data_IF_686704246021
#
_entry.id   IF_686704246021
#
_cell.length_a   1.000
_cell.length_b   1.000
_cell.length_c   1.000
_cell.angle_alpha   90.00
_cell.angle_beta   90.00
_cell.angle_gamma   90.00
#
_symmetry.space_group_name_H-M   'P 1'
#
loop_
_entity.id
_entity.type
_entity.pdbx_description
1 polymer ?
#
# COMPACT_ATOMS: atom_id res chain seq x y z
N UNK A 1 16.27 5.50 3.81
CA UNK A 1 16.14 7.01 3.96
C UNK A 1 15.87 6.66 5.20
N UNK A 2 16.13 8.05 6.17
CA UNK A 2 15.63 8.31 7.56
C UNK A 2 15.15 9.77 7.47
N UNK A 3 14.16 9.41 8.09
CA UNK A 3 12.95 10.84 8.30
C UNK A 3 13.42 11.10 10.13
N UNK A 4 12.78 12.45 10.14
CA UNK A 4 12.90 13.21 11.13
C UNK A 4 12.27 14.42 11.11
N UNK A 5 11.74 14.59 12.18
CA UNK A 5 10.80 15.74 12.31
C UNK A 5 11.47 17.21 11.90
N UNK A 6 10.99 17.81 11.69
CA UNK A 6 11.74 19.30 11.35
C UNK A 6 11.47 20.21 12.70
N UNK A 7 12.54 20.41 12.84
CA UNK A 7 13.15 21.28 13.88
C UNK A 7 12.23 22.79 14.11
N UNK A 8 11.18 23.27 14.08
CA UNK A 8 10.61 24.00 14.60
C UNK A 8 10.92 24.91 15.61
N UNK A 9 11.48 24.66 16.11
CA UNK A 9 12.10 25.63 17.83
C UNK A 9 11.27 25.91 18.71
N UNK A 10 10.73 26.89 19.05
CA UNK A 10 9.67 27.72 20.22
C UNK A 10 8.34 27.40 19.35
N UNK A 11 8.19 27.00 18.37
CA UNK A 11 6.73 26.59 17.54
C UNK A 11 6.48 24.90 17.96
N UNK A 12 7.24 24.41 17.75
CA UNK A 12 7.37 22.81 18.54
C UNK A 12 5.92 22.11 19.09
N UNK A 13 5.56 23.22 19.90
CA UNK A 13 4.11 22.93 20.69
C UNK A 13 2.89 22.74 19.79
N UNK A 14 3.31 23.27 18.37
CA UNK A 14 1.64 23.76 17.18
C UNK A 14 2.12 22.46 16.65
N UNK A 15 3.15 21.31 16.56
CA UNK A 15 2.87 20.35 16.02
C UNK A 15 2.41 19.42 16.29
N UNK A 16 2.17 19.39 17.52
CA UNK A 16 1.70 18.29 18.06
C UNK A 16 0.07 18.80 18.29
N UNK A 17 -0.49 19.55 17.97
CA UNK A 17 -1.68 19.61 17.43
C UNK A 17 -2.05 20.03 16.68
N UNK A 18 -1.19 19.88 14.82
CA UNK A 18 -1.65 19.86 14.04
C UNK A 18 -2.42 18.60 13.16
N UNK A 19 -3.33 19.29 12.65
CA UNK A 19 -4.43 18.18 11.77
C UNK A 19 -3.42 17.35 11.50
N UNK A 20 -4.07 15.64 11.20
CA UNK A 20 -2.99 14.88 10.60
C UNK A 20 -2.34 14.56 9.28
N UNK A 21 -3.41 15.50 8.55
CA UNK A 21 -2.76 15.63 7.40
C UNK A 21 -1.70 16.77 7.00
N UNK A 22 -1.29 17.36 7.85
CA UNK A 22 0.09 18.88 8.00
C UNK A 22 1.50 17.75 8.64
N UNK A 23 1.34 16.29 8.88
CA UNK A 23 2.42 15.91 9.55
C UNK A 23 3.13 15.58 8.63
N UNK A 24 3.23 15.14 7.17
CA UNK A 24 3.92 15.11 5.76
C UNK A 24 4.90 15.92 5.96
N UNK A 25 4.25 17.26 6.18
CA UNK A 25 4.83 18.15 5.74
C UNK A 25 5.61 19.24 7.17
N UNK A 26 5.47 18.49 8.08
CA UNK A 26 6.71 18.63 9.55
C UNK A 26 7.44 17.66 9.27
N UNK A 27 7.68 16.48 8.35
CA UNK A 27 8.83 15.60 8.32
C UNK A 27 9.25 16.41 7.23
N UNK A 28 11.16 15.21 7.10
CA UNK A 28 12.43 15.58 6.18
C UNK A 28 12.98 14.57 6.48
N UNK A 29 13.11 14.25 4.98
CA UNK A 29 14.69 13.51 4.86
C UNK A 29 15.78 13.33 5.62
N UNK A 30 15.98 12.91 6.62
CA UNK A 30 18.00 13.42 7.06
C UNK A 30 18.71 12.51 6.74
N UNK A 31 18.38 11.29 6.02
CA UNK A 31 19.74 11.04 5.36
C UNK A 31 19.53 9.68 4.28
N UNK A 32 19.50 9.72 3.22
CA UNK A 32 19.52 8.66 2.25
C UNK A 32 21.07 7.87 2.02
N UNK A 33 21.55 6.54 2.15
CA UNK A 33 22.22 5.98 2.40
C UNK A 33 22.09 4.63 0.96
N UNK A 34 23.08 4.91 -0.16
CA UNK A 34 23.09 4.22 -1.10
C UNK A 34 23.56 2.07 -0.44
N UNK A 35 23.24 1.25 -0.73
CA UNK A 35 23.34 0.33 -0.21
C UNK A 35 23.06 -1.07 -1.47
N UNK A 36 23.95 -2.08 -1.90
CA UNK A 36 23.65 -2.93 -2.27
C UNK A 36 22.52 -3.76 -2.25
N UNK A 37 21.26 -4.76 -2.54
CA UNK A 37 19.78 -5.68 -2.20
C UNK A 37 20.57 -6.30 -1.00
N UNK A 38 21.69 -7.01 -1.56
CA UNK A 38 21.96 -7.82 -0.40
C UNK A 38 22.51 -7.14 0.94
N UNK A 39 23.09 -6.35 1.35
CA UNK A 39 23.08 -5.68 2.56
C UNK A 39 22.01 -5.17 2.98
N UNK A 40 20.58 -4.62 2.10
CA UNK A 40 19.88 -3.88 2.67
C UNK A 40 18.89 -5.38 3.20
N UNK A 41 18.58 -6.55 2.67
CA UNK A 41 18.22 -7.35 2.39
C UNK A 41 18.63 -8.67 3.63
N UNK A 42 20.15 -8.20 3.94
CA UNK A 42 20.81 -9.37 5.25
C UNK A 42 19.80 -8.33 6.63
N UNK A 43 20.15 -6.70 6.68
CA UNK A 43 19.90 -6.31 7.88
C UNK A 43 18.11 -6.38 7.80
N UNK A 44 17.23 -6.56 7.00
CA UNK A 44 15.91 -6.74 6.67
C UNK A 44 15.71 -8.05 7.60
N UNK A 45 16.40 -9.33 7.24
CA UNK A 45 16.42 -10.37 7.72
C UNK A 45 16.90 -10.53 9.78
N UNK A 46 17.87 -9.62 9.54
CA UNK A 46 17.91 -9.69 10.88
C UNK A 46 16.92 -8.73 12.02
N UNK A 47 16.09 -8.18 11.70
CA UNK A 47 14.86 -7.29 12.09
C UNK A 47 13.54 -7.52 11.98
N UNK A 48 13.28 -8.88 10.63
CA UNK A 48 11.89 -8.63 10.33
C UNK A 48 11.20 -9.56 11.30
N UNK A 49 11.59 -10.70 12.28
CA UNK A 49 11.40 -11.78 12.43
C UNK A 49 10.52 -13.30 12.15
N UNK A 50 9.95 -13.62 12.58
CA UNK A 50 8.83 -14.63 12.07
C UNK A 50 7.89 -14.36 11.14
N UNK A 51 7.41 -13.35 10.88
CA UNK A 51 6.45 -12.59 9.73
C UNK A 51 7.24 -12.02 8.85
N UNK A 52 8.50 -12.08 8.49
CA UNK A 52 9.61 -11.71 7.17
C UNK A 52 8.86 -9.52 7.06
N UNK A 53 9.31 -9.58 5.62
CA UNK A 53 8.90 -8.25 5.22
C UNK A 53 7.36 -7.84 4.58
N UNK A 54 7.42 -6.94 4.87
CA UNK A 54 5.95 -5.92 4.25
C UNK A 54 6.49 -4.75 3.44
N UNK A 55 6.03 -5.59 1.97
CA UNK A 55 6.72 -4.74 0.86
C UNK A 55 5.71 -3.32 0.49
N UNK A 56 5.97 -2.51 0.55
CA UNK A 56 5.28 -1.12 0.39
C UNK A 56 5.64 -0.66 -1.32
N UNK A 57 4.53 -0.53 -2.19
CA UNK A 57 4.38 0.49 -3.64
C UNK A 57 3.23 1.46 -3.23
N UNK A 58 4.50 3.26 -3.80
CA UNK A 58 3.65 3.84 -3.59
C UNK A 58 2.99 4.23 -4.71
N UNK A 59 2.07 5.24 -4.65
CA UNK A 59 1.09 5.88 -5.87
C UNK A 59 2.00 6.53 -6.26
N UNK A 60 1.13 7.44 -7.74
CA UNK A 60 0.97 8.53 -8.25
C UNK A 60 1.89 10.16 -7.57
N UNK A 61 2.11 10.86 -8.26
CA UNK A 61 2.49 11.82 -7.88
C UNK A 61 3.21 12.01 -6.68
N UNK A 62 4.50 11.06 -6.43
CA UNK A 62 5.27 10.84 -5.13
C UNK A 62 6.35 10.73 -5.96
N UNK A 63 7.14 11.65 -5.87
CA UNK A 63 8.66 11.69 -6.00
C UNK A 63 9.54 11.02 -4.97
N UNK A 64 10.85 10.96 -4.63
CA UNK A 64 11.66 10.21 -3.80
C UNK A 64 11.55 11.04 -2.55
N UNK A 65 11.96 11.83 -1.89
CA UNK A 65 11.36 12.58 -0.98
C UNK A 65 10.19 12.70 0.15
N UNK A 66 8.84 12.90 -0.71
CA UNK A 66 7.85 12.79 -0.34
C UNK A 66 7.39 11.02 -0.65
N UNK A 67 7.64 10.08 -1.06
CA UNK A 67 7.98 8.57 -0.91
C UNK A 67 7.85 8.50 0.90
N UNK A 68 9.47 8.53 0.70
CA UNK A 68 10.23 8.15 1.38
C UNK A 68 9.41 8.83 3.10
N UNK A 69 9.06 10.04 2.47
CA UNK A 69 8.09 10.62 4.32
C UNK A 69 6.57 10.01 4.42
N UNK A 70 6.36 9.33 3.47
CA UNK A 70 4.70 8.71 3.31
C UNK A 70 4.71 7.18 3.60
N UNK A 71 6.50 7.15 2.99
CA UNK A 71 6.61 5.62 3.54
C UNK A 71 6.89 5.05 5.43
N UNK A 72 7.45 6.13 5.35
CA UNK A 72 7.83 6.45 7.32
C UNK A 72 5.91 6.45 7.75
N UNK A 73 5.32 7.57 7.32
CA UNK A 73 4.63 7.36 8.33
C UNK A 73 3.30 6.11 8.01
N UNK A 74 3.15 5.12 6.94
CA UNK A 74 2.53 4.50 6.95
C UNK A 74 3.40 3.10 7.84
N UNK A 75 4.60 3.04 7.92
CA UNK A 75 5.49 2.15 8.70
C UNK A 75 5.16 2.89 10.30
N UNK A 76 5.25 3.89 10.92
CA UNK A 76 4.18 4.09 12.00
C UNK A 76 3.11 4.34 12.12
N UNK A 77 1.79 4.33 11.22
CA UNK A 77 0.86 4.48 11.57
C UNK A 77 0.69 2.54 11.55
N UNK A 78 1.12 1.84 10.90
CA UNK A 78 0.56 0.18 10.95
C UNK A 78 1.57 -0.47 11.97
N UNK A 79 2.39 0.17 12.48
CA UNK A 79 3.61 -0.85 13.23
C UNK A 79 4.37 -1.45 12.76
N UNK A 80 4.77 -1.38 11.71
CA UNK A 80 5.61 -2.05 11.06
C UNK A 80 6.93 -2.16 11.15
N UNK A 81 7.92 -1.51 12.32
CA UNK A 81 9.21 -1.08 12.63
C UNK A 81 9.59 -3.09 12.43
N UNK A 82 11.18 -2.81 11.64
CA UNK A 82 11.91 -3.83 11.84
C UNK A 82 11.74 -4.35 10.38
N UNK A 83 10.53 -4.23 9.94
CA UNK A 83 10.24 -5.14 8.88
C UNK A 83 9.52 -4.91 7.31
N UNK A 84 9.65 -3.36 7.72
CA UNK A 84 9.22 -2.30 6.44
C UNK A 84 9.89 -2.24 5.52
N UNK A 85 9.85 -2.44 3.77
CA UNK A 85 10.47 -2.30 2.65
C UNK A 85 9.62 -1.41 1.41
N UNK A 86 10.02 -0.67 1.43
CA UNK A 86 9.65 0.17 0.04
C UNK A 86 10.34 -0.16 -0.95
N UNK A 87 9.24 0.12 -2.24
CA UNK A 87 10.16 -0.05 -3.81
C UNK A 87 9.35 1.28 -4.24
N UNK A 88 10.14 1.82 -4.51
CA UNK A 88 10.09 3.18 -5.09
C UNK A 88 10.73 3.49 -6.22
N UNK A 89 9.11 3.27 -7.25
CA UNK A 89 9.65 3.46 -8.42
C UNK A 89 9.18 4.59 -9.30
N UNK A 90 10.05 5.02 -10.34
CA UNK A 90 10.20 6.66 -10.63
C UNK A 90 8.91 7.44 -11.02
N UNK A 91 8.06 7.50 -10.31
CA UNK A 91 6.97 8.41 -10.28
C UNK A 91 7.75 10.13 -10.32
N UNK A 92 6.71 11.27 -11.25
CA UNK A 92 7.69 12.16 -11.66
C UNK A 92 7.22 13.34 -10.72
N UNK A 93 6.85 12.74 -9.87
CA UNK A 93 6.24 13.81 -8.66
C UNK A 93 5.38 15.31 -8.56
N UNK A 94 4.67 15.77 -9.88
CA UNK A 94 4.22 16.37 -10.51
C UNK A 94 2.71 16.22 -10.69
N UNK A 95 1.53 16.44 -10.57
CA UNK A 95 0.09 15.87 -10.92
C UNK A 95 0.30 15.95 -12.52
N UNK A 96 0.72 17.05 -12.76
CA UNK A 96 0.12 16.71 -14.31
C UNK A 96 0.72 15.65 -15.29
N UNK A 97 1.44 14.66 -14.96
CA UNK A 97 2.23 14.07 -15.24
C UNK A 97 1.55 12.61 -14.99
N UNK A 98 0.55 11.96 -14.87
CA UNK A 98 -0.06 10.66 -15.09
C UNK A 98 -0.11 10.12 -15.65
N UNK A 99 -0.72 9.78 -16.67
CA UNK A 99 0.13 9.24 -18.13
C UNK A 99 1.81 8.71 -18.13
N UNK A 100 2.72 9.87 -17.62
CA UNK A 100 3.99 9.61 -17.58
C UNK A 100 3.92 8.07 -16.18
N UNK A 101 3.52 8.85 -14.86
CA UNK A 101 3.51 7.80 -13.91
C UNK A 101 3.25 6.26 -14.23
N UNK A 102 1.84 5.87 -15.59
CA UNK A 102 1.54 5.37 -15.82
C UNK A 102 2.31 4.14 -16.40
N UNK A 103 3.21 4.79 -17.64
CA UNK A 103 3.89 4.59 -18.14
C UNK A 103 5.09 3.81 -17.27
N UNK A 104 6.08 4.65 -16.44
CA UNK A 104 7.23 4.09 -15.54
C UNK A 104 6.51 3.23 -14.46
N UNK A 105 5.26 3.35 -13.90
CA UNK A 105 4.86 1.98 -13.42
C UNK A 105 4.78 0.70 -14.31
N UNK A 106 4.41 0.46 -15.32
CA UNK A 106 4.66 -0.40 -16.06
C UNK A 106 5.59 -1.25 -16.59
N UNK A 107 6.86 -0.24 -16.62
CA UNK A 107 8.06 0.05 -16.79
C UNK A 107 8.54 -1.23 -15.62
N UNK A 108 8.39 -0.41 -14.37
CA UNK A 108 8.89 -0.87 -13.20
C UNK A 108 7.60 -2.34 -12.78
N UNK A 109 6.90 -2.92 -13.18
CA UNK A 109 6.25 -4.15 -12.90
C UNK A 109 7.16 -5.12 -13.10
N UNK A 110 8.24 -5.21 -14.16
CA UNK A 110 8.58 -6.98 -13.71
C UNK A 110 9.99 -6.67 -12.68
N UNK A 111 10.89 -5.42 -12.22
CA UNK A 111 11.51 -5.35 -11.34
C UNK A 111 10.50 -5.31 -9.79
N UNK A 112 9.16 -5.07 -9.86
CA UNK A 112 8.74 -5.28 -8.86
C UNK A 112 8.23 -6.76 -8.46
N UNK A 113 7.91 -7.58 -9.58
CA UNK A 113 7.88 -9.18 -9.61
C UNK A 113 9.09 -9.73 -9.21
N UNK A 114 10.55 -9.65 -9.66
CA UNK A 114 11.41 -10.24 -9.80
C UNK A 114 11.92 -9.82 -7.73
N UNK A 115 11.35 -8.72 -7.43
CA UNK A 115 11.36 -8.05 -5.81
C UNK A 115 10.74 -9.15 -4.78
N UNK A 116 9.48 -9.08 -5.47
CA UNK A 116 8.41 -10.18 -4.40
C UNK A 116 9.02 -11.69 -4.37
N UNK A 117 9.34 -11.96 -6.00
CA UNK A 117 9.92 -13.37 -5.44
C UNK A 117 11.39 -13.72 -4.58
N UNK A 118 11.89 -12.70 -5.18
CA UNK A 118 13.91 -12.69 -4.20
C UNK A 118 13.19 -12.85 -2.59
N UNK A 119 12.17 -11.74 -2.11
CA UNK A 119 11.86 -11.68 -0.79
C UNK A 119 11.19 -12.74 -0.67
N UNK A 120 10.93 -13.48 -1.11
CA UNK A 120 9.89 -15.21 -0.93
C UNK A 120 10.97 -15.83 -0.91
N UNK A 121 12.25 -16.06 -1.60
CA UNK A 121 12.85 -17.21 -2.03
C UNK A 121 13.59 -17.19 -0.75
N UNK A 122 14.22 -15.92 -0.27
CA UNK A 122 14.80 -15.38 1.02
C UNK A 122 14.07 -15.59 2.58
N UNK A 123 12.83 -15.04 2.70
CA UNK A 123 12.03 -14.95 3.92
C UNK A 123 11.40 -15.90 3.84
N UNK A 124 10.88 -17.46 3.37
CA UNK A 124 9.87 -18.39 3.04
C UNK A 124 8.32 -18.28 2.23
N UNK A 125 7.62 -19.27 2.65
CA UNK A 125 6.25 -19.22 2.13
C UNK A 125 5.70 -18.28 2.86
N UNK A 126 4.71 -17.61 2.49
CA UNK A 126 3.37 -16.79 3.38
C UNK A 126 4.24 -15.90 4.15
N UNK A 127 6.08 -15.42 4.48
CA UNK A 127 6.68 -14.46 5.21
C UNK A 127 6.34 -12.96 4.73
N UNK A 128 6.16 -13.03 3.69
CA UNK A 128 6.01 -11.39 2.75
C UNK A 128 5.08 -11.06 2.26
N UNK A 129 4.36 -10.19 3.08
CA UNK A 129 3.09 -9.10 2.81
C UNK A 129 3.47 -8.16 1.79
N UNK A 130 2.68 -7.89 0.93
CA UNK A 130 2.66 -7.02 -0.32
C UNK A 130 1.43 -5.94 -0.17
N UNK A 131 1.52 -4.59 -0.10
CA UNK A 131 1.04 -3.54 -0.09
C UNK A 131 1.33 -2.64 -0.90
N UNK A 132 -0.09 -2.15 -1.60
CA UNK A 132 -0.10 -1.23 -3.08
C UNK A 132 -0.78 -0.08 -2.50
N UNK A 133 -0.27 1.19 -2.93
CA UNK A 133 -1.32 2.26 -2.36
C UNK A 133 -1.58 2.90 -4.00
N UNK A 134 -3.01 3.60 -4.03
CA UNK A 134 -3.54 4.41 -5.66
C UNK A 134 -2.90 3.37 -6.88
N UNK A 135 -2.29 4.11 -7.43
CA UNK A 135 -1.36 3.35 -9.20
C UNK A 135 -0.15 2.69 -8.31
N UNK A 136 0.15 2.52 -7.06
CA UNK A 136 1.06 1.45 -6.88
C UNK A 136 0.10 0.24 -6.83
N UNK A 137 -0.71 0.01 -5.79
CA UNK A 137 -1.80 -1.27 -5.86
C UNK A 137 -2.47 -1.60 -7.36
N UNK A 138 -2.10 -0.98 -8.50
CA UNK A 138 -2.54 -1.70 -9.39
C UNK A 138 -1.25 -2.03 -9.99
N UNK A 139 0.15 -1.64 -9.93
CA UNK A 139 1.84 -2.45 -9.47
C UNK A 139 1.56 -3.23 -9.30
N UNK A 140 0.90 -3.76 -7.79
CA UNK A 140 1.16 -4.44 -6.89
C UNK A 140 0.27 -5.94 -7.55
N UNK A 141 -0.86 -5.24 -8.20
CA UNK A 141 -1.55 -6.60 -9.21
C UNK A 141 -1.52 -7.26 -10.37
N UNK A 142 -0.38 -6.09 -11.17
CA UNK A 142 -0.23 -6.54 -12.29
C UNK A 142 1.60 -7.11 -11.84
N UNK A 143 2.16 -6.85 -11.23
CA UNK A 143 3.47 -7.78 -10.35
C UNK A 143 3.04 -8.79 -10.17
N UNK A 144 2.01 -9.45 -9.26
CA UNK A 144 1.50 -10.79 -8.89
C UNK A 144 0.99 -11.37 -9.50
N UNK A 145 0.33 -11.03 -10.90
CA UNK A 145 -0.08 -11.98 -11.78
C UNK A 145 1.34 -12.07 -12.73
N UNK A 146 2.31 -11.30 -13.27
CA UNK A 146 3.51 -12.02 -13.30
C UNK A 146 3.91 -12.78 -12.96
N UNK A 147 4.17 -12.84 -11.35
CA UNK A 147 4.81 -13.92 -10.62
C UNK A 147 3.74 -14.90 -10.67
N UNK A 148 2.51 -14.85 -10.43
CA UNK A 148 1.53 -16.13 -10.56
C UNK A 148 1.91 -16.63 -11.79
N UNK A 149 2.41 -16.38 -12.96
CA UNK A 149 2.57 -16.98 -14.40
C UNK A 149 3.75 -17.16 -14.09
N UNK A 150 5.00 -16.76 -13.71
CA UNK A 150 6.53 -17.34 -13.63
C UNK A 150 6.77 -18.56 -12.10
N UNK A 151 6.23 -18.34 -11.58
CA UNK A 151 6.20 -19.38 -10.17
C UNK A 151 4.85 -19.37 -9.78
N UNK A 152 3.83 -20.31 -10.17
CA UNK A 152 2.68 -20.37 -9.37
C UNK A 152 2.86 -21.10 -8.23
N UNK A 153 4.14 -22.30 -7.62
CA UNK A 153 3.94 -22.36 -6.55
C UNK A 153 4.73 -21.74 -5.13
N UNK A 154 4.48 -20.21 -5.65
CA UNK A 154 5.12 -19.04 -4.63
C UNK A 154 3.70 -18.95 -3.89
N UNK A 155 3.63 -18.51 -2.48
CA UNK A 155 2.98 -18.46 -1.52
C UNK A 155 3.24 -16.86 -0.97
N UNK A 156 2.79 -15.97 -0.79
CA UNK A 156 2.82 -15.15 -0.33
C UNK A 156 1.94 -14.54 1.03
N UNK A 157 2.56 -13.93 1.91
CA UNK A 157 1.09 -13.51 3.45
C UNK A 157 0.13 -12.52 3.06
N UNK A 158 -0.12 -11.70 3.15
CA UNK A 158 -1.10 -11.02 3.08
C UNK A 158 -0.84 -9.69 2.04
N UNK A 159 -1.88 -9.61 1.12
CA UNK A 159 -1.52 -8.51 0.03
C UNK A 159 -2.73 -7.33 0.79
N UNK A 160 -2.16 -6.07 0.52
CA UNK A 160 -3.18 -4.82 1.41
C UNK A 160 -3.11 -3.55 0.14
N UNK A 161 -4.48 -3.54 -0.68
CA UNK A 161 -4.40 -2.89 -1.68
C UNK A 161 -5.54 -1.48 -1.45
N UNK A 162 -4.80 -0.54 -1.07
CA UNK A 162 -5.28 0.63 -0.23
C UNK A 162 -5.59 1.93 -1.14
N UNK A 163 -7.04 1.99 -1.52
CA UNK A 163 -7.91 3.01 -2.43
C UNK A 163 -7.20 2.37 -3.93
N UNK A 164 -7.01 1.02 -4.30
CA UNK A 164 -6.07 0.41 -5.88
C UNK A 164 -7.16 1.42 -6.59
N UNK A 165 -5.82 2.36 -7.36
CA UNK A 165 -6.71 2.82 -8.74
C UNK A 165 -6.47 2.32 -10.01
N UNK A 166 -7.21 1.24 -10.63
CA UNK A 166 -7.10 -0.06 -11.09
C UNK A 166 -8.69 -0.08 -11.69
N UNK A 167 -8.97 -0.79 -12.97
CA UNK A 167 -10.02 -1.22 -13.30
C UNK A 167 -10.62 -2.34 -12.30
N UNK A 168 -12.20 -1.59 -12.34
CA UNK A 168 -12.16 -3.01 -11.24
C UNK A 168 -12.72 -4.51 -12.26
N UNK A 169 -12.93 -4.67 -13.26
CA UNK A 169 -13.20 -5.39 -14.38
C UNK A 169 -11.68 -5.89 -14.83
N UNK A 170 -11.02 -5.73 -14.89
CA UNK A 170 -9.63 -6.07 -15.14
C UNK A 170 -8.83 -6.86 -13.80
N UNK A 171 -9.11 -6.06 -12.62
CA UNK A 171 -8.99 -6.92 -11.72
C UNK A 171 -9.52 -8.25 -11.87
N UNK A 172 -10.72 -8.42 -11.45
CA UNK A 172 -11.93 -9.24 -11.71
C UNK A 172 -11.59 -10.26 -12.54
N UNK A 173 -10.93 -10.22 -13.63
CA UNK A 173 -10.21 -11.17 -14.73
C UNK A 173 -8.84 -11.90 -14.06
N UNK A 174 -8.24 -10.60 -13.33
CA UNK A 174 -7.11 -11.51 -13.05
C UNK A 174 -6.65 -11.92 -11.48
N UNK A 175 -7.73 -11.92 -10.77
CA UNK A 175 -8.18 -12.37 -9.27
C UNK A 175 -7.42 -13.61 -9.32
N UNK A 176 -8.21 -14.79 -10.14
CA UNK A 176 -8.20 -16.49 -10.22
C UNK A 176 -6.74 -17.03 -10.41
N UNK A 177 -6.09 -15.88 -10.67
CA UNK A 177 -4.37 -16.37 -10.79
C UNK A 177 -3.76 -15.81 -9.92
N UNK A 178 -4.14 -14.71 -9.39
CA UNK A 178 -3.41 -14.08 -8.14
C UNK A 178 -3.90 -14.37 -7.03
N UNK A 179 -5.48 -14.58 -6.59
CA UNK A 179 -5.45 -15.13 -5.14
C UNK A 179 -4.98 -16.35 -4.83
N UNK A 180 -4.65 -17.49 -5.41
CA UNK A 180 -3.99 -18.22 -5.17
C UNK A 180 -2.63 -18.59 -4.65
N UNK A 181 -1.65 -17.54 -4.94
CA UNK A 181 -0.67 -17.03 -4.21
C UNK A 181 -0.47 -16.57 -3.39
N UNK A 182 -1.14 -15.67 -2.95
CA UNK A 182 -1.68 -14.78 -1.41
C UNK A 182 -2.18 -15.44 -0.26
N UNK A 183 -2.06 -15.70 0.84
CA UNK A 183 -2.73 -16.14 2.25
C UNK A 183 -4.21 -15.35 2.16
N UNK A 184 -4.19 -14.46 2.03
CA UNK A 184 -5.17 -13.33 1.81
C UNK A 184 -5.01 -12.40 1.17
N UNK A 185 -6.08 -11.34 0.58
CA UNK A 185 -6.28 -10.63 -0.45
C UNK A 185 -7.31 -9.20 0.65
N UNK A 186 -6.83 -8.51 0.92
CA UNK A 186 -7.94 -7.01 1.16
C UNK A 186 -7.45 -5.83 0.54
N UNK A 187 -8.78 -5.37 0.15
CA UNK A 187 -9.07 -3.91 -0.53
C UNK A 187 -9.50 -3.03 0.16
N UNK A 188 -9.16 -2.50 0.25
CA UNK A 188 -9.61 -1.02 0.92
C UNK A 188 -10.11 0.13 0.17
N UNK A 189 -11.69 0.58 0.40
CA UNK A 189 -12.43 1.12 -0.42
C UNK A 189 -13.28 2.08 0.04
N UNK A 190 -13.31 3.20 -0.50
CA UNK A 190 -13.60 4.61 0.22
C UNK A 190 -14.55 5.40 -0.97
N UNK A 191 -16.26 5.96 -0.70
CA UNK A 191 -16.57 6.92 -1.40
C UNK A 191 -15.66 8.18 -0.89
N UNK A 192 -16.15 9.27 -2.09
CA UNK A 192 -15.51 10.76 -1.44
C UNK A 192 -14.29 10.80 -1.77
N UNK A 193 -13.50 9.48 -2.26
CA UNK A 193 -12.02 9.71 -2.94
C UNK A 193 -11.76 10.57 -4.33
N UNK A 194 -11.48 11.71 -4.01
CA UNK A 194 -11.17 12.85 -5.04
C UNK A 194 -10.38 12.14 -6.36
N UNK A 195 -9.17 11.48 -6.13
CA UNK A 195 -7.98 10.91 -6.99
C UNK A 195 -8.90 10.01 -8.10
N UNK A 196 -9.60 9.46 -7.06
CA UNK A 196 -10.04 7.81 -7.58
C UNK A 196 -11.58 8.42 -8.78
N UNK A 197 -11.90 9.59 -8.03
CA UNK A 197 -13.26 9.87 -9.19
C UNK A 197 -12.85 10.57 -10.50
N UNK A 198 -11.37 11.18 -10.08
CA UNK A 198 -10.72 11.73 -11.51
C UNK A 198 -10.47 10.71 -12.25
N UNK A 199 -9.44 9.81 -11.61
CA UNK A 199 -9.56 8.62 -12.66
C UNK A 199 -10.28 8.24 -13.51
N UNK A 200 -11.24 7.54 -12.69
CA UNK A 200 -12.51 6.88 -13.44
C UNK A 200 -12.77 8.24 -14.50
N UNK A 201 -12.78 8.90 -14.59
CA UNK A 201 -13.01 10.40 -15.75
C UNK A 201 -11.99 10.23 -16.71
N UNK A 202 -11.34 10.07 -16.56
CA UNK A 202 -9.94 9.71 -17.46
C UNK A 202 -10.03 8.30 -18.03
N UNK A 203 -10.49 7.77 -17.48
CA UNK A 203 -10.18 6.27 -17.87
C UNK A 203 -11.26 5.22 -18.30
N UNK A 204 -12.92 6.36 -18.36
CA UNK A 204 -14.12 5.73 -18.33
C UNK A 204 -14.76 4.70 -17.63
N UNK A 205 -14.07 3.98 -16.59
CA UNK A 205 -14.19 2.91 -15.82
C UNK A 205 -14.02 2.84 -14.30
N UNK A 206 -14.89 2.18 -13.66
CA UNK A 206 -15.11 1.98 -12.02
C UNK A 206 -13.58 1.67 -11.42
N UNK A 207 -13.21 2.64 -10.60
CA UNK A 207 -11.88 1.91 -9.90
C UNK A 207 -12.12 0.92 -8.64
N UNK A 208 -11.24 0.17 -8.72
CA UNK A 208 -11.54 -1.01 -7.61
C UNK A 208 -11.36 -0.33 -6.20
N UNK A 209 -10.77 0.77 -5.84
CA UNK A 209 -10.75 1.41 -5.04
C UNK A 209 -12.32 2.36 -4.33
N UNK A 210 -13.18 2.25 -5.34
CA UNK A 210 -14.14 2.69 -5.11
C UNK A 210 -15.02 2.23 -4.57
N UNK A 211 -15.89 2.80 -3.24
CA UNK A 211 -17.15 1.96 -3.11
C UNK A 211 -18.13 2.04 -3.77
N UNK A 212 -19.17 0.74 -3.52
CA UNK A 212 -20.29 0.41 -4.47
C UNK A 212 -19.91 -0.25 -5.57
N UNK A 213 -18.60 -1.15 -5.88
CA UNK A 213 -18.57 -2.09 -7.05
C UNK A 213 -19.32 -3.30 -6.42
N UNK A 214 -19.62 -4.23 -7.23
CA UNK A 214 -20.36 -5.54 -7.47
C UNK A 214 -19.44 -6.06 -6.57
N UNK A 215 -18.87 -7.08 -5.44
CA UNK A 215 -18.11 -7.23 -4.55
C UNK A 215 -18.02 -8.83 -4.96
N UNK A 216 -19.62 -8.91 -5.20
CA UNK A 216 -19.57 -10.88 -5.41
C UNK A 216 -19.00 -11.26 -6.38
N UNK A 217 -18.19 -10.41 -7.66
CA UNK A 217 -17.26 -10.80 -8.54
C UNK A 217 -16.04 -10.86 -8.13
N UNK A 218 -15.45 -10.43 -6.91
CA UNK A 218 -13.87 -10.24 -6.38
C UNK A 218 -14.30 -11.84 -5.13
N UNK A 219 -14.97 -12.64 -5.16
CA UNK A 219 -15.21 -13.97 -4.12
C UNK A 219 -13.32 -14.30 -3.72
N UNK A 220 -13.47 -14.22 -2.40
CA UNK A 220 -11.81 -14.65 -2.32
C UNK A 220 -10.95 -13.59 -1.52
N UNK A 221 -11.52 -12.31 -1.89
CA UNK A 221 -11.00 -10.60 -1.46
C UNK A 221 -11.90 -10.60 -0.43
N UNK A 222 -11.12 -9.73 0.62
CA UNK A 222 -11.84 -8.89 1.94
C UNK A 222 -11.73 -7.82 1.35
N UNK A 223 -13.09 -6.91 1.52
CA UNK A 223 -13.52 -5.79 1.00
C UNK A 223 -13.95 -4.74 2.53
N UNK A 224 -13.17 -3.91 2.35
CA UNK A 224 -12.76 -2.69 3.70
C UNK A 224 -13.53 -1.87 3.27
N UNK A 225 -14.66 -1.07 3.61
CA UNK A 225 -15.45 0.52 3.09
C UNK A 225 -15.04 1.46 4.10
N UNK A 226 -14.48 1.89 3.46
CA UNK A 226 -14.08 2.82 4.52
C UNK A 226 -14.82 4.62 4.79
N UNK A 227 -15.85 4.18 3.90
CA UNK A 227 -16.85 5.63 3.92
C UNK A 227 -17.48 6.23 4.99
N UNK A 228 -17.48 5.40 6.10
CA UNK A 228 -18.08 6.02 7.46
C UNK A 228 -17.24 6.70 7.97
N UNK A 229 -15.58 6.56 8.09
CA UNK A 229 -14.58 7.06 8.52
C UNK A 229 -14.69 8.59 8.34
N UNK A 230 -13.92 9.46 9.69
CA UNK A 230 -13.82 10.42 9.19
C UNK A 230 -12.52 10.78 8.43
N UNK A 231 -13.39 11.94 7.70
CA UNK A 231 -11.84 12.11 6.39
C UNK A 231 -11.06 13.21 6.94
N UNK A 232 -9.69 12.28 7.14
CA UNK A 232 -8.75 13.01 8.18
C UNK A 232 -7.50 13.77 6.78
N UNK A 233 -7.91 13.58 5.55
CA UNK A 233 -7.05 14.02 4.18
C UNK A 233 -7.78 14.68 3.50
N UNK A 234 -7.44 16.15 2.89
CA UNK A 234 -8.72 16.83 2.39
C UNK A 234 -9.40 16.55 0.85
N UNK A 235 -8.39 15.21 0.35
CA UNK A 235 -8.93 14.71 -0.54
C UNK A 235 -9.52 13.02 -0.29
N UNK A 236 -9.68 12.48 0.70
CA UNK A 236 -10.40 11.39 0.99
C UNK A 236 -9.63 10.17 0.76
N UNK A 237 -8.11 10.35 0.14
CA UNK A 237 -6.95 9.36 -0.28
C UNK A 237 -5.90 8.64 0.25
N UNK A 238 -5.96 9.70 1.41
CA UNK A 238 -4.52 9.08 2.08
C UNK A 238 -4.91 8.51 3.89
N UNK A 239 -6.20 7.71 3.69
CA UNK A 239 -6.38 7.02 5.11
C UNK A 239 -5.53 6.13 5.74
N UNK A 240 -4.76 5.99 4.86
CA UNK A 240 -3.59 4.64 5.41
C UNK A 240 -2.40 5.33 6.22
N UNK A 241 -2.34 6.43 5.97
CA UNK A 241 -0.77 7.71 6.47
C UNK A 241 -1.83 8.24 7.74
N UNK A 242 -2.67 8.57 7.52
CA UNK A 242 -3.25 9.96 8.63
C UNK A 242 -4.68 9.06 9.79
N UNK A 243 -5.35 8.21 8.85
CA UNK A 243 -6.13 7.64 9.85
C UNK A 243 -5.62 6.66 11.08
N UNK A 244 -5.65 6.41 12.17
CA UNK A 244 -5.59 5.60 13.40
C UNK A 244 -6.27 4.25 13.17
N UNK A 245 -7.53 4.39 12.99
CA UNK A 245 -8.19 3.47 12.56
C UNK A 245 -7.84 2.35 11.56
N UNK A 246 -7.59 2.57 10.26
CA UNK A 246 -6.68 2.53 9.57
C UNK A 246 -5.33 1.81 9.65
N UNK A 247 -4.57 2.08 9.85
CA UNK A 247 -3.68 2.28 10.92
C UNK A 247 -3.31 0.75 11.33
N UNK A 248 -4.44 0.90 13.38
CA UNK A 248 -4.79 -0.80 13.78
C UNK A 248 -5.45 -1.42 13.01
N UNK A 249 -5.96 -1.15 11.85
CA UNK A 249 -6.56 -2.52 11.06
C UNK A 249 -5.51 -2.98 10.42
N UNK A 250 -4.24 -2.59 9.30
CA UNK A 250 -3.29 -3.10 8.85
C UNK A 250 -2.40 -3.43 9.44
N UNK A 251 -1.99 -3.35 11.02
CA UNK A 251 -1.61 -3.83 11.94
C UNK A 251 -1.95 -5.03 12.30
N UNK A 252 -3.46 -5.32 12.62
CA UNK A 252 -4.17 -6.61 12.86
C UNK A 252 -4.41 -7.69 11.81
N UNK A 253 -4.22 -7.04 10.53
CA UNK A 253 -3.77 -7.61 9.22
C UNK A 253 -2.08 -8.14 9.00
N UNK A 254 -1.41 -7.22 9.00
CA UNK A 254 -0.39 -7.66 8.97
C UNK A 254 0.85 -8.23 9.39
N UNK A 255 0.31 -7.56 11.05
CA UNK A 255 1.31 -8.39 12.49
C UNK A 255 0.96 -9.71 13.02
N UNK A 256 -0.46 -9.34 13.25
CA UNK A 256 -1.37 -10.13 13.42
C UNK A 256 -1.96 -11.58 12.58
N UNK A 257 -2.43 -11.52 11.48
CA UNK A 257 -2.34 -12.42 10.41
C UNK A 257 -3.77 -12.50 10.63
N UNK A 258 -4.80 -11.66 11.21
CA UNK A 258 -6.06 -11.33 11.12
C UNK A 258 -6.63 -11.70 10.00
N UNK A 259 -7.17 -12.07 9.96
CA UNK A 259 -8.97 -11.64 9.01
C UNK A 259 -9.79 -11.04 8.91
N UNK A 260 -10.48 -10.27 8.15
CA UNK A 260 -11.75 -9.27 8.26
C UNK A 260 -12.81 -9.74 9.61
N UNK A 261 -13.13 -10.80 9.70
CA UNK A 261 -13.88 -11.09 10.74
C UNK A 261 -13.87 -10.86 12.13
N UNK A 262 -11.93 -11.28 12.34
CA UNK A 262 -11.39 -11.42 13.36
C UNK A 262 -10.71 -10.03 13.90
N UNK A 263 -10.67 -9.06 12.86
CA UNK A 263 -10.43 -7.56 13.40
C UNK A 263 -11.46 -6.63 13.94
N UNK A 264 -10.68 -6.18 15.38
CA UNK A 264 -11.56 -5.33 16.25
C UNK A 264 -11.48 -3.87 15.15
N UNK A 265 -13.25 -3.79 15.59
CA UNK A 265 -13.46 -2.19 14.97
C UNK A 265 -14.07 -2.28 13.15
N UNK A 266 -13.91 -3.65 12.20
CA UNK A 266 -15.00 -3.91 11.43
C UNK A 266 -16.04 -4.57 12.18
N UNK A 267 -17.36 -3.91 11.03
CA UNK A 267 -18.25 -4.09 11.13
C UNK A 267 -18.72 -4.89 9.48
N UNK A 268 -19.35 -6.16 10.22
CA UNK A 268 -20.14 -7.39 9.05
C UNK A 268 -21.03 -6.53 8.40
N UNK A 269 -20.95 -6.26 6.88
CA UNK A 269 -22.32 -5.62 5.71
C UNK A 269 -22.82 -6.88 5.39
N UNK A 270 -23.77 -7.00 5.82
CA UNK A 270 -25.00 -8.53 5.30
C UNK A 270 -24.49 -8.09 3.76
N UNK A 271 -24.52 -9.28 3.43
CA UNK A 271 -25.13 -9.64 2.07
C UNK A 271 -26.04 -10.02 1.72
N UNK A 272 -26.57 -8.83 0.91
CA UNK A 272 -27.54 -9.33 0.55
C UNK A 272 -27.78 -10.07 -0.74
#
# INVERSE_FOLDING_TARGET
CTVGELDLGVLSPLAEVAPSFMREELLRVQDVQERDSATILDGLQDTAGERGPALYVHGYYIGFDKGCRRAALLQQNANLAGRFLWFSWPSDGAAAYYTHDEADLYWSVPDLADSIIELERRFGAEAVDVIGHSLGARGVVLALYEVANRRPDIRLGHVALLAPDMDFEIFARMLPRIEPIADSMTVYVASGDKPLALSKQVHGYARLGESGNDVSRILGVEVIDLSDLPNDSPTGHLYHIYSPAVGRDLQQLLNEGKRASERSGLVAQGSN
#
